data_IF_466647209314
#
_entry.id   IF_466647209314
#
_cell.length_a   1.000
_cell.length_b   1.000
_cell.length_c   1.000
_cell.angle_alpha   90.00
_cell.angle_beta   90.00
_cell.angle_gamma   90.00
#
_symmetry.space_group_name_H-M   'P 1'
#
loop_
_entity.id
_entity.type
_entity.pdbx_description
1 polymer ?
#
# COMPACT_ATOMS: atom_id res chain seq x y z
N UNK A 1 5.23 -10.93 16.89
CA UNK A 1 6.11 -10.04 16.72
C UNK A 1 7.66 -10.46 17.00
N UNK A 2 8.64 -10.61 15.93
CA UNK A 2 9.72 -10.65 16.43
C UNK A 2 10.30 -9.55 16.82
N UNK A 3 11.59 -9.26 17.31
CA UNK A 3 11.99 -8.30 17.57
C UNK A 3 12.75 -7.58 16.43
N UNK A 4 12.83 -6.24 16.15
CA UNK A 4 13.06 -5.24 14.83
C UNK A 4 13.91 -3.77 15.92
N UNK A 5 14.76 -3.28 14.56
CA UNK A 5 15.05 -1.95 14.80
C UNK A 5 14.33 -0.90 13.98
N UNK A 6 13.90 0.41 15.24
CA UNK A 6 13.24 1.47 14.53
C UNK A 6 14.22 2.60 14.43
N UNK A 7 14.12 3.26 13.44
CA UNK A 7 15.02 4.65 13.22
C UNK A 7 13.99 5.34 12.56
N UNK A 8 13.77 6.59 12.72
CA UNK A 8 12.70 7.77 12.14
C UNK A 8 13.81 8.30 11.48
N UNK A 9 13.64 8.89 9.52
CA UNK A 9 13.98 9.38 8.88
C UNK A 9 13.57 11.09 9.21
N UNK A 10 14.87 11.74 8.50
CA UNK A 10 14.55 12.83 8.81
C UNK A 10 14.58 13.79 6.98
N UNK A 11 14.61 13.12 5.96
CA UNK A 11 14.40 13.11 4.87
C UNK A 11 14.35 11.59 4.08
N UNK A 12 13.04 12.25 2.65
CA UNK A 12 12.80 11.39 1.94
C UNK A 12 14.06 9.97 1.71
N UNK A 13 15.19 11.15 0.95
CA UNK A 13 16.46 10.27 0.71
C UNK A 13 17.30 9.47 1.80
N UNK A 14 17.37 9.89 3.08
CA UNK A 14 17.61 9.06 3.99
C UNK A 14 16.56 7.60 3.89
N UNK A 15 15.60 8.22 3.62
CA UNK A 15 14.62 6.98 4.28
C UNK A 15 14.85 6.11 2.74
N UNK A 16 14.76 6.59 2.06
CA UNK A 16 14.87 5.05 0.66
C UNK A 16 16.48 4.81 0.78
N UNK A 17 17.46 5.20 1.17
CA UNK A 17 18.89 4.97 1.69
C UNK A 17 18.86 4.27 2.65
N UNK A 18 18.08 4.13 3.30
CA UNK A 18 17.95 3.33 4.88
C UNK A 18 17.43 2.03 4.23
N UNK A 19 16.20 1.82 3.53
CA UNK A 19 15.77 0.36 3.36
C UNK A 19 16.26 0.11 2.76
N UNK A 20 17.21 0.32 1.23
CA UNK A 20 17.60 -0.03 -0.18
C UNK A 20 19.19 -0.49 0.95
N UNK A 21 19.76 0.01 2.09
CA UNK A 21 20.75 -0.69 2.45
C UNK A 21 20.85 -2.05 3.48
N UNK A 22 19.80 -1.93 4.16
CA UNK A 22 18.91 -2.95 5.18
C UNK A 22 18.44 -3.85 4.89
N UNK A 23 18.84 -4.61 4.14
CA UNK A 23 18.01 -5.92 3.96
C UNK A 23 16.34 -6.51 4.71
N UNK A 24 15.79 -6.38 4.19
CA UNK A 24 14.23 -6.97 4.97
C UNK A 24 13.88 -5.44 5.25
N UNK A 25 14.38 -4.36 5.83
CA UNK A 25 13.50 -3.08 6.37
C UNK A 25 12.51 -3.01 5.70
N UNK A 26 11.68 -2.08 6.41
CA UNK A 26 10.02 -1.46 5.55
C UNK A 26 10.07 -0.31 6.63
N UNK A 27 9.46 0.83 5.05
CA UNK A 27 8.82 1.42 5.60
C UNK A 27 7.64 1.52 6.85
N UNK A 28 7.43 2.73 7.91
CA UNK A 28 6.24 2.70 8.42
C UNK A 28 5.74 3.75 8.42
N UNK A 29 4.59 3.91 7.82
CA UNK A 29 3.58 5.13 8.31
C UNK A 29 2.01 5.20 9.42
N UNK A 30 1.10 5.10 9.01
CA UNK A 30 0.12 4.74 9.59
C UNK A 30 0.23 3.29 10.42
N UNK A 31 1.11 2.59 9.90
CA UNK A 31 1.22 0.67 10.43
C UNK A 31 0.07 0.22 10.17
N UNK A 32 -1.12 0.85 9.72
CA UNK A 32 -2.31 -0.04 10.44
C UNK A 32 -2.45 -1.26 9.28
N UNK A 33 -1.69 -1.59 8.52
CA UNK A 33 -1.49 -2.88 8.05
C UNK A 33 -0.48 -3.70 8.07
N UNK A 34 0.86 -2.69 8.30
CA UNK A 34 1.77 -4.00 8.61
C UNK A 34 2.54 -4.56 9.86
N UNK A 35 1.33 -3.42 11.18
CA UNK A 35 1.96 -4.09 12.46
C UNK A 35 0.82 -4.98 12.25
N UNK A 36 -0.28 -5.06 11.98
CA UNK A 36 -0.91 -6.26 11.92
C UNK A 36 -0.67 -6.99 11.58
N UNK A 37 0.09 -7.31 10.24
CA UNK A 37 0.75 -8.51 9.22
C UNK A 37 2.16 -8.86 10.31
N UNK A 38 2.67 -8.21 11.39
CA UNK A 38 3.83 -8.00 11.90
C UNK A 38 3.62 -9.16 13.41
N UNK A 39 2.26 -8.70 13.91
CA UNK A 39 1.48 -9.74 15.01
C UNK A 39 1.40 -11.05 14.52
N UNK A 40 0.83 -11.04 13.06
CA UNK A 40 0.75 -12.35 13.07
C UNK A 40 1.90 -12.90 12.22
N UNK A 41 2.74 -12.77 12.25
CA UNK A 41 4.33 -13.06 11.85
C UNK A 41 4.60 -13.36 10.38
N UNK A 42 3.57 -12.59 9.47
CA UNK A 42 3.18 -12.71 8.12
C UNK A 42 4.65 -11.65 7.27
N UNK A 43 4.79 -10.63 8.13
CA UNK A 43 5.82 -9.63 7.66
C UNK A 43 6.70 -9.72 8.68
N UNK A 44 7.84 -9.95 9.02
CA UNK A 44 9.17 -10.02 9.99
C UNK A 44 10.13 -9.07 9.60
N UNK A 45 9.74 -7.60 9.48
CA UNK A 45 10.84 -6.93 8.99
C UNK A 45 12.11 -7.14 9.88
N UNK A 46 13.47 -6.71 10.18
CA UNK A 46 14.22 -6.47 10.85
C UNK A 46 14.40 -4.96 11.34
N UNK A 47 14.06 -4.26 10.77
CA UNK A 47 13.94 -2.71 10.95
C UNK A 47 12.87 -2.19 9.95
N UNK A 48 12.36 -0.75 11.11
CA UNK A 48 11.53 -0.29 10.72
C UNK A 48 11.98 1.07 10.21
N UNK A 49 11.30 1.80 9.39
CA UNK A 49 11.66 3.01 8.82
C UNK A 49 10.90 4.17 9.37
N UNK A 50 10.14 4.68 9.90
CA UNK A 50 9.55 5.79 10.32
C UNK A 50 10.03 7.14 9.31
N UNK A 51 8.58 7.18 8.11
CA UNK A 51 8.43 8.15 7.44
C UNK A 51 7.15 9.48 7.39
N UNK A 52 6.63 9.11 9.16
CA UNK A 52 5.69 10.13 9.29
C UNK A 52 6.16 11.44 8.97
N UNK A 53 7.41 12.20 9.29
CA UNK A 53 8.02 13.26 9.52
C UNK A 53 7.94 14.26 8.63
N UNK A 54 7.63 13.41 6.96
CA UNK A 54 8.59 13.80 6.16
C UNK A 54 8.25 15.00 5.38
N UNK A 55 7.17 15.62 5.74
CA UNK A 55 6.21 16.52 5.15
C UNK A 55 5.36 16.63 4.21
N UNK A 56 5.07 15.18 3.71
CA UNK A 56 4.23 14.90 2.32
C UNK A 56 2.38 14.52 3.28
N UNK A 57 2.12 15.81 4.20
CA UNK A 57 1.01 15.37 4.74
C UNK A 57 -0.27 16.62 4.50
N UNK A 58 0.11 17.06 2.49
CA UNK A 58 -1.10 18.09 2.58
C UNK A 58 -1.58 17.91 1.56
N UNK A 59 -2.82 18.55 1.39
CA UNK A 59 -3.30 18.42 -0.06
C UNK A 59 -3.25 19.62 -0.88
N UNK A 60 -2.53 19.62 -1.91
CA UNK A 60 -2.63 21.11 -2.53
C UNK A 60 -3.02 21.00 -4.05
N UNK A 61 -3.25 22.10 -4.49
CA UNK A 61 -3.89 22.23 -5.81
C UNK A 61 -2.65 22.35 -7.03
N UNK A 62 -3.17 21.64 -8.22
CA UNK A 62 -2.02 21.81 -9.18
C UNK A 62 -2.39 22.71 -10.06
N UNK A 63 -1.26 22.96 -11.02
CA UNK A 63 -1.37 24.13 -12.01
C UNK A 63 -2.53 23.55 -12.75
N UNK A 64 -2.45 22.22 -13.58
CA UNK A 64 -3.40 22.25 -14.30
C UNK A 64 -4.74 21.92 -13.90
N UNK A 65 -5.19 22.23 -12.15
CA UNK A 65 -6.55 22.27 -11.48
C UNK A 65 -7.06 20.88 -10.70
N UNK A 66 -6.13 19.84 -10.78
CA UNK A 66 -6.21 19.07 -9.91
C UNK A 66 -5.85 19.10 -8.48
N UNK A 67 -5.72 17.57 -7.75
CA UNK A 67 -5.03 17.73 -6.30
C UNK A 67 -3.82 16.71 -6.50
N UNK A 68 -2.70 17.16 -5.53
CA UNK A 68 -1.50 16.64 -5.67
C UNK A 68 -1.94 16.33 -3.94
N UNK A 69 -1.90 14.73 -3.58
CA UNK A 69 -2.31 14.25 -2.18
C UNK A 69 -0.62 13.93 -2.17
N UNK A 70 -0.37 14.54 -0.36
CA UNK A 70 0.88 13.95 0.23
C UNK A 70 0.46 12.46 0.53
N UNK A 71 1.59 11.20 0.13
CA UNK A 71 1.71 9.97 0.60
C UNK A 71 1.22 9.60 2.48
N UNK A 72 2.06 11.03 3.02
CA UNK A 72 1.30 11.06 4.44
C UNK A 72 -0.33 11.69 4.71
N UNK A 73 -1.05 11.84 4.14
CA UNK A 73 -2.51 12.42 4.25
C UNK A 73 -2.73 11.37 4.89
N UNK A 74 -3.89 11.38 6.11
CA UNK A 74 -4.84 10.57 6.45
C UNK A 74 -5.57 10.33 5.92
N UNK A 75 -6.29 9.22 5.79
CA UNK A 75 -7.66 8.56 5.14
C UNK A 75 -8.60 9.56 5.50
N UNK A 76 -8.92 9.60 6.59
CA UNK A 76 -9.72 11.05 7.24
C UNK A 76 -9.79 12.19 6.33
N UNK A 77 -8.28 12.48 6.66
CA UNK A 77 -8.16 13.85 6.09
C UNK A 77 -8.47 13.95 4.82
N UNK A 78 -8.19 13.25 3.67
CA UNK A 78 -8.71 12.87 2.70
C UNK A 78 -9.56 12.78 1.95
N UNK A 79 -10.81 12.14 2.91
CA UNK A 79 -11.97 11.65 2.56
C UNK A 79 -13.11 12.76 3.12
N UNK A 80 -12.56 13.59 4.28
CA UNK A 80 -13.31 15.24 4.36
C UNK A 80 -13.23 16.37 4.39
N UNK A 81 -11.88 16.30 3.11
CA UNK A 81 -11.58 17.63 2.17
C UNK A 81 -12.56 17.95 1.34
N UNK A 82 -12.61 19.49 1.61
CA UNK A 82 -14.10 20.28 0.99
C UNK A 82 -14.21 19.78 -0.99
N UNK A 83 -13.10 20.20 -1.06
CA UNK A 83 -12.18 20.03 -2.72
C UNK A 83 -12.46 18.53 -3.23
N UNK A 84 -12.38 17.59 -2.27
CA UNK A 84 -12.39 15.93 -2.78
C UNK A 84 -13.49 16.02 -2.34
N UNK A 85 -14.30 16.26 -1.27
CA UNK A 85 -15.94 16.00 -1.38
C UNK A 85 -17.22 16.63 -2.62
N UNK A 86 -16.41 17.91 -2.81
CA UNK A 86 -17.77 18.56 -4.27
C UNK A 86 -16.42 17.78 -5.19
N UNK A 87 -15.34 17.65 -5.98
CA UNK A 87 -14.61 17.26 -6.91
C UNK A 87 -14.63 16.19 -7.42
N UNK A 88 -14.40 15.89 -6.30
CA UNK A 88 -14.07 13.98 -6.00
C UNK A 88 -14.39 13.21 -5.64
N UNK A 89 -16.11 12.88 -5.31
CA UNK A 89 -16.65 12.67 -4.91
C UNK A 89 -16.47 10.95 -4.30
N UNK A 90 -16.27 10.77 -5.69
CA UNK A 90 -16.03 9.24 -5.82
C UNK A 90 -14.61 8.88 -5.02
N UNK A 91 -13.95 9.72 -4.87
CA UNK A 91 -12.40 9.05 -3.72
C UNK A 91 -13.25 9.42 -2.50
N UNK A 92 -13.54 10.47 -1.96
CA UNK A 92 -14.19 10.79 -0.62
C UNK A 92 -15.24 9.22 -0.21
N UNK A 93 -16.29 9.03 -0.62
CA UNK A 93 -16.63 7.92 -0.68
C UNK A 93 -15.94 6.54 -0.65
N UNK A 94 -15.40 6.38 -1.52
CA UNK A 94 -14.60 4.53 -1.43
C UNK A 94 -13.28 4.80 -0.26
N UNK A 95 -12.92 6.01 0.41
CA UNK A 95 -12.22 6.07 1.37
C UNK A 95 -12.96 5.27 2.97
N UNK A 96 -14.42 6.01 2.67
CA UNK A 96 -15.58 6.27 3.36
C UNK A 96 -15.91 4.83 3.68
N UNK A 97 -15.93 4.23 2.63
CA UNK A 97 -16.39 2.73 2.71
C UNK A 97 -15.78 1.86 3.35
N UNK A 98 -14.47 1.95 3.21
CA UNK A 98 -13.35 1.24 3.95
C UNK A 98 -12.80 1.12 5.20
N UNK A 99 -12.49 0.23 6.05
CA UNK A 99 -12.46 0.43 7.53
C UNK A 99 -12.71 1.30 8.52
N UNK A 100 -12.37 1.03 9.84
CA UNK A 100 -13.54 1.78 10.35
C UNK A 100 -12.36 3.56 10.60
N UNK A 101 -13.35 4.22 11.17
CA UNK A 101 -12.99 5.61 11.62
C UNK A 101 -11.59 5.76 12.02
N UNK A 102 -11.48 4.96 12.99
CA UNK A 102 -9.86 4.75 14.24
C UNK A 102 -8.97 4.06 13.14
N UNK A 103 -9.14 3.42 12.06
CA UNK A 103 -8.29 3.16 11.51
C UNK A 103 -7.85 4.06 10.34
N UNK A 104 -9.21 4.81 9.51
CA UNK A 104 -8.67 5.65 8.83
C UNK A 104 -7.78 7.22 9.71
N UNK A 105 -7.95 7.27 10.63
CA UNK A 105 -6.93 8.17 11.27
C UNK A 105 -5.33 8.23 11.81
N UNK A 106 -4.89 6.89 11.15
CA UNK A 106 -4.18 6.56 11.28
C UNK A 106 -3.72 6.48 9.69
N UNK A 107 -4.25 5.32 8.84
CA UNK A 107 -4.12 4.83 8.19
C UNK A 107 -3.48 6.41 6.91
N UNK A 108 -2.79 5.93 5.64
CA UNK A 108 -1.96 6.94 4.90
C UNK A 108 -2.40 6.67 3.84
N UNK A 109 -2.82 7.45 2.51
CA UNK A 109 -2.73 7.52 1.27
C UNK A 109 -1.63 6.77 0.48
N UNK A 110 -0.71 6.61 0.98
CA UNK A 110 0.40 5.79 0.62
C UNK A 110 0.22 4.12 0.81
N UNK A 111 0.24 4.06 1.98
CA UNK A 111 0.16 2.89 2.90
C UNK A 111 -1.29 2.45 2.22
N UNK A 112 -2.18 3.03 2.00
CA UNK A 112 -3.37 2.74 1.57
C UNK A 112 -3.58 2.16 -0.26
N UNK A 113 -2.40 2.44 -0.72
CA UNK A 113 -2.23 2.09 -1.79
C UNK A 113 -1.20 0.74 -2.00
N UNK A 114 -0.29 0.81 -0.46
CA UNK A 114 0.50 -0.45 -0.68
C UNK A 114 -0.15 -1.57 0.58
N UNK A 115 -1.07 -1.22 0.51
CA UNK A 115 -2.02 -2.43 1.45
C UNK A 115 -1.40 -3.75 0.61
N UNK A 116 -1.60 -5.12 1.75
CA UNK A 116 -1.76 -6.40 1.71
C UNK A 116 -2.82 -6.87 0.91
N UNK A 117 -3.36 -7.94 0.06
CA UNK A 117 -4.41 -8.60 0.18
C UNK A 117 -5.17 -8.63 1.96
N UNK A 118 -6.28 -9.41 1.61
CA UNK A 118 -6.90 -9.73 2.65
C UNK A 118 -7.29 -11.20 2.70
N UNK A 119 -7.01 -11.69 1.77
CA UNK A 119 -6.93 -13.33 1.81
C UNK A 119 -6.82 -13.93 2.40
N UNK A 120 -7.53 -14.84 2.92
CA UNK A 120 -7.77 -15.58 4.59
C UNK A 120 -6.39 -16.44 4.08
N UNK A 121 -6.21 -17.34 3.27
CA UNK A 121 -4.69 -18.15 3.10
C UNK A 121 -3.40 -17.32 3.05
N UNK A 122 -3.96 -16.01 2.80
CA UNK A 122 -2.44 -15.07 3.13
C UNK A 122 -2.30 -15.02 4.62
N UNK A 123 -3.25 -14.67 5.26
CA UNK A 123 -3.12 -14.72 7.06
C UNK A 123 -3.38 -16.09 7.56
N UNK A 124 -3.41 -16.99 7.48
CA UNK A 124 -3.48 -18.66 7.84
C UNK A 124 -1.83 -18.96 7.40
N UNK A 125 -0.60 -18.63 8.46
CA UNK A 125 0.68 -18.90 8.22
C UNK A 125 0.45 -20.72 7.75
N UNK A 126 -0.14 -21.45 8.48
CA UNK A 126 -0.24 -23.38 7.90
C UNK A 126 -0.67 -23.40 6.53
N UNK A 127 -1.46 -22.31 5.40
CA UNK A 127 -1.59 -22.78 4.72
C UNK A 127 -0.57 -22.59 3.05
N UNK A 128 -0.50 -23.18 2.40
CA UNK A 128 -0.36 -22.76 1.26
C UNK A 128 -0.36 -21.64 0.75
N UNK A 129 0.78 -20.12 0.40
CA UNK A 129 0.41 -19.14 -0.27
C UNK A 129 1.72 -18.26 -1.24
N UNK A 130 1.61 -18.66 -2.45
CA UNK A 130 3.11 -17.82 -3.02
C UNK A 130 3.55 -16.65 -3.02
N UNK A 131 2.10 -15.50 -1.97
CA UNK A 131 2.30 -14.15 -2.28
C UNK A 131 3.12 -14.17 -1.21
N UNK A 132 2.66 -14.92 -0.01
CA UNK A 132 3.89 -14.89 1.58
C UNK A 132 5.60 -15.37 1.16
N UNK A 133 5.25 -16.87 0.39
CA UNK A 133 6.28 -18.10 0.04
C UNK A 133 5.95 -18.39 -0.98
N UNK A 134 7.10 -17.78 -1.61
CA UNK A 134 7.29 -17.74 -3.12
C UNK A 134 7.39 -19.11 -3.39
N UNK A 135 6.84 -19.83 -4.34
CA UNK A 135 6.63 -21.60 -4.48
C UNK A 135 5.84 -22.50 -3.62
N UNK A 136 5.49 -22.24 -2.36
CA UNK A 136 4.84 -22.81 -1.83
C UNK A 136 3.06 -23.27 -2.70
N UNK A 137 2.62 -22.91 -3.60
CA UNK A 137 1.50 -22.98 -4.01
C UNK A 137 0.51 -22.20 -3.74
N UNK A 138 -0.97 -22.34 -3.77
CA UNK A 138 -2.02 -21.28 -3.28
C UNK A 138 -3.18 -22.01 -3.05
N UNK A 139 -2.94 -22.44 -1.58
CA UNK A 139 -4.18 -23.10 -1.02
C UNK A 139 -5.75 -22.53 -0.93
N UNK A 140 -5.74 -21.44 -1.59
CA UNK A 140 -7.15 -20.54 -2.32
C UNK A 140 -7.42 -21.32 -3.65
N UNK A 141 -7.29 -21.87 -4.70
CA UNK A 141 -6.87 -22.54 -5.65
C UNK A 141 -8.01 -23.95 -5.24
N UNK A 142 -9.24 -24.38 -5.78
CA UNK A 142 -9.75 -25.24 -5.13
C UNK A 142 -10.21 -25.04 -3.91
N UNK A 143 -10.14 -23.80 -2.83
CA UNK A 143 -10.28 -23.84 -1.62
C UNK A 143 -12.08 -23.08 -1.47
N UNK A 144 -11.81 -22.05 -0.79
CA UNK A 144 -12.94 -21.37 -0.34
C UNK A 144 -12.71 -19.98 -1.21
N UNK A 145 -13.42 -19.29 -2.36
CA UNK A 145 -12.86 -18.78 -3.07
C UNK A 145 -13.73 -17.13 -3.21
N UNK A 146 -15.11 -17.38 -2.51
CA UNK A 146 -15.99 -16.38 -2.53
C UNK A 146 -15.80 -14.96 -2.36
N UNK A 147 -15.10 -15.01 -1.57
CA UNK A 147 -13.98 -13.08 -1.50
C UNK A 147 -12.59 -13.00 -2.23
N UNK A 148 -12.00 -13.56 -3.52
CA UNK A 148 -11.27 -13.58 -3.88
C UNK A 148 -11.45 -13.03 -5.64
N UNK A 149 -10.68 -13.05 -6.46
CA UNK A 149 -10.89 -12.09 -7.18
C UNK A 149 -11.25 -13.54 -8.59
N UNK A 150 -12.32 -12.43 -9.37
CA UNK A 150 -12.44 -13.19 -11.03
C UNK A 150 -12.14 -12.83 -11.79
N UNK A 151 -11.61 -11.66 -12.20
CA UNK A 151 -10.53 -11.14 -12.78
C UNK A 151 -9.37 -10.08 -12.34
N UNK A 152 -8.10 -10.92 -13.45
CA UNK A 152 -6.81 -10.49 -13.24
C UNK A 152 -6.13 -11.68 -12.21
N UNK A 153 -6.68 -12.48 -12.48
CA UNK A 153 -6.36 -13.60 -12.03
C UNK A 153 -4.98 -14.81 -12.15
N UNK A 154 -4.22 -15.58 -11.70
CA UNK A 154 -3.22 -16.86 -12.51
C UNK A 154 -3.20 -17.71 -11.75
N UNK A 155 -2.50 -18.53 -11.88
CA UNK A 155 -2.74 -19.82 -11.66
C UNK A 155 -1.73 -20.20 -10.11
N UNK A 156 -0.96 -18.88 -10.22
CA UNK A 156 -0.17 -18.73 -8.90
C UNK A 156 -1.10 -18.07 -7.78
N UNK A 157 -1.81 -17.01 -8.56
CA UNK A 157 -2.33 -16.35 -7.00
C UNK A 157 -4.56 -15.61 -7.74
N UNK A 158 -5.20 -16.00 -6.62
CA UNK A 158 -6.48 -15.35 -7.24
C UNK A 158 -6.51 -14.56 -6.56
N UNK A 159 -6.13 -13.74 -4.71
CA UNK A 159 -6.04 -13.05 -4.35
C UNK A 159 -6.42 -11.33 -5.08
N UNK A 160 -7.50 -10.74 -4.36
CA UNK A 160 -7.65 -9.25 -4.44
C UNK A 160 -7.21 -8.12 -3.92
N UNK A 161 -6.73 -7.13 -4.46
CA UNK A 161 -5.78 -5.98 -4.10
C UNK A 161 -7.22 -5.32 -3.33
N UNK A 162 -7.17 -4.73 -2.09
CA UNK A 162 -8.74 -4.45 -1.13
C UNK A 162 -8.67 -2.85 -1.15
N UNK A 163 -8.20 -2.32 -2.23
CA UNK A 163 -8.40 -0.94 -2.09
C UNK A 163 -9.59 -0.36 -2.62
N UNK A 164 -10.82 -0.15 -2.17
CA UNK A 164 -11.60 0.81 -2.91
C UNK A 164 -11.17 2.07 -2.90
N UNK A 165 -10.10 3.22 -2.63
CA UNK A 165 -9.26 4.12 -2.88
C UNK A 165 -8.73 3.96 -4.52
N UNK A 166 -7.97 3.09 -3.96
CA UNK A 166 -7.17 2.99 -5.79
C UNK A 166 -7.75 2.56 -6.84
N UNK A 167 -9.00 1.85 -6.82
CA UNK A 167 -10.22 1.63 -7.77
C UNK A 167 -10.54 3.11 -8.06
N UNK A 168 -10.96 4.18 -6.85
CA UNK A 168 -11.42 5.56 -7.26
C UNK A 168 -10.22 5.96 -7.50
N UNK A 169 -9.11 6.05 -7.44
CA UNK A 169 -7.77 6.80 -8.22
C UNK A 169 -7.68 6.26 -9.23
N UNK A 170 -8.37 5.44 -10.01
CA UNK A 170 -7.66 4.49 -11.26
C UNK A 170 -9.24 5.41 -12.20
N UNK A 171 -10.35 5.12 -11.82
CA UNK A 171 -11.38 6.30 -12.49
C UNK A 171 -10.77 7.74 -12.84
N UNK A 172 -10.51 7.78 -11.84
CA UNK A 172 -9.90 9.63 -11.85
C UNK A 172 -8.53 9.61 -12.60
N UNK A 173 -7.97 8.60 -13.12
CA UNK A 173 -6.50 8.60 -14.04
C UNK A 173 -5.68 9.21 -12.91
N UNK A 174 -5.44 9.13 -11.68
CA UNK A 174 -4.52 9.40 -10.67
C UNK A 174 -2.80 8.94 -11.11
N UNK A 175 -2.13 9.79 -11.10
CA UNK A 175 -0.48 9.53 -11.53
C UNK A 175 0.36 9.36 -9.94
N UNK A 176 0.99 8.65 -9.56
CA UNK A 176 1.38 7.98 -8.64
C UNK A 176 3.29 8.88 -8.59
N UNK A 177 3.50 9.87 -7.69
CA UNK A 177 5.01 10.23 -7.50
C UNK A 177 5.57 9.45 -6.63
N UNK A 178 7.17 9.09 -7.58
CA UNK A 178 8.10 8.62 -6.59
C UNK A 178 9.28 9.34 -6.47
N UNK A 179 10.11 9.16 -5.33
CA UNK A 179 11.67 9.48 -5.86
C UNK A 179 12.40 8.44 -4.67
N UNK A 180 13.95 8.77 -5.80
CA UNK A 180 14.44 7.21 -5.05
C UNK A 180 15.45 7.58 -4.73
N UNK A 181 16.42 7.06 -3.98
CA UNK A 181 17.89 7.65 -3.10
C UNK A 181 18.30 8.52 -3.75
N UNK A 182 18.57 7.91 -4.97
CA UNK A 182 19.60 9.36 -5.82
C UNK A 182 18.70 10.76 -6.05
N UNK A 183 16.98 10.60 -5.48
CA UNK A 183 17.02 11.88 -5.76
C UNK A 183 16.14 12.40 -6.81
N UNK A 184 15.94 11.18 -7.83
CA UNK A 184 15.50 10.65 -9.10
C UNK A 184 13.86 10.60 -8.89
N UNK A 185 13.04 11.30 -9.38
CA UNK A 185 11.80 11.48 -9.63
C UNK A 185 11.17 10.34 -10.76
N UNK A 186 10.05 9.97 -10.75
CA UNK A 186 9.31 9.16 -11.43
C UNK A 186 8.19 8.98 -10.81
N UNK A 187 6.85 9.66 -11.94
CA UNK A 187 5.41 9.92 -11.97
C UNK A 187 5.66 8.30 -12.84
N UNK A 188 4.01 7.28 -11.75
CA UNK A 188 3.56 6.20 -12.43
C UNK A 188 1.74 6.50 -12.95
N UNK A 189 1.27 5.89 -13.93
CA UNK A 189 -0.28 6.49 -14.14
C UNK A 189 -0.64 4.93 -12.88
N UNK A 190 -1.37 5.23 -12.21
CA UNK A 190 -1.94 4.47 -11.07
C UNK A 190 -2.77 3.14 -11.38
N UNK A 191 -2.83 3.05 -13.42
CA UNK A 191 -3.15 1.73 -13.92
C UNK A 191 -2.30 1.25 -14.08
N UNK A 192 -0.63 1.65 -13.85
CA UNK A 192 0.27 0.65 -14.26
C UNK A 192 1.20 0.44 -13.05
N UNK A 193 0.47 1.05 -11.90
CA UNK A 193 1.26 1.08 -10.39
C UNK A 193 1.26 -0.52 -10.19
N UNK A 194 0.02 -1.13 -10.08
CA UNK A 194 -0.09 -2.03 -9.32
C UNK A 194 0.27 -4.15 -10.51
N UNK A 195 0.97 -4.30 -9.61
CA UNK A 195 0.63 -5.66 -10.73
C UNK A 195 0.07 -6.51 -10.74
N UNK A 196 -0.64 -7.47 -11.71
CA UNK A 196 -1.37 -8.27 -11.67
C UNK A 196 -0.24 -9.54 -11.05
N UNK A 197 -0.93 -10.74 -10.58
CA UNK A 197 -0.25 -11.98 -10.27
C UNK A 197 1.33 -12.35 -10.85
N UNK A 198 0.30 -12.80 -11.91
CA UNK A 198 1.50 -13.46 -12.79
C UNK A 198 2.17 -14.62 -12.29
N UNK A 199 3.41 -14.88 -12.76
CA UNK A 199 4.15 -15.89 -11.98
C UNK A 199 4.46 -15.52 -10.78
N UNK A 200 4.34 -14.21 -10.50
CA UNK A 200 5.63 -13.10 -9.45
C UNK A 200 4.32 -12.41 -8.40
N UNK A 201 3.27 -13.58 -7.60
CA UNK A 201 2.40 -12.45 -6.90
C UNK A 201 3.08 -12.21 -5.60
N UNK A 202 4.07 -12.47 -5.28
CA UNK A 202 4.95 -11.29 -4.26
C UNK A 202 4.73 -10.22 -4.35
N UNK A 203 5.34 -10.16 -6.02
CA UNK A 203 5.61 -8.48 -6.24
C UNK A 203 4.26 -7.70 -6.89
N UNK A 204 4.05 -7.21 -5.81
CA UNK A 204 2.48 -6.59 -5.91
C UNK A 204 2.74 -5.09 -6.77
N UNK A 205 3.57 -4.46 -6.39
CA UNK A 205 4.17 -3.66 -7.42
C UNK A 205 5.09 -3.03 -8.44
N UNK A 206 5.10 -2.02 -9.34
CA UNK A 206 6.33 -1.62 -10.16
C UNK A 206 7.78 -1.07 -9.10
N UNK A 207 7.09 -0.86 -7.90
CA UNK A 207 8.71 -0.38 -7.16
C UNK A 207 9.31 -1.15 -6.69
N UNK A 208 10.80 -0.33 -6.72
CA UNK A 208 11.68 -1.13 -6.24
C UNK A 208 12.30 -0.61 -5.16
N UNK A 209 12.79 -1.30 -4.25
CA UNK A 209 13.78 -1.09 -3.17
C UNK A 209 14.86 0.50 -3.01
N UNK A 210 14.92 1.20 -2.87
CA UNK A 210 15.39 2.61 -3.02
C UNK A 210 14.49 3.05 -4.26
#
# INVERSE_FOLDING_TARGET
MKVFTYQRATTPAQAAQTVARTPGARFIAGGTNLLDLMKLEIETPGALVDVNKLGFDKIEPTANGGLRIGAFVRNTDLASDPRVRKDYAVLSRALLSGASTQLRNKATTSGNLLQRTRCSYFYDTAQKCNKRQPGSGCAAIGGFTRNLAVVGTSDACIATHPSDMAVAMRLLDAEVETVRADGSKRTIPIADFHRLPGNTPHIETVLEPG
#
